data_IF_355931815616
#
_entry.id   IF_355931815616
#
_cell.length_a   1.000
_cell.length_b   1.000
_cell.length_c   1.000
_cell.angle_alpha   90.00
_cell.angle_beta   90.00
_cell.angle_gamma   90.00
#
_symmetry.space_group_name_H-M   'P 1'
#
loop_
_entity.id
_entity.type
_entity.pdbx_description
1 polymer ?
#
# COMPACT_ATOMS: atom_id res chain seq x y z
N UNK A 1 8.82 -6.53 -0.33
CA UNK A 1 8.80 -7.97 -0.10
C UNK A 1 6.74 -7.38 -0.26
N UNK A 2 6.30 -8.60 -1.22
CA UNK A 2 4.90 -8.62 -2.01
C UNK A 2 3.81 -8.88 -0.98
N UNK A 3 2.86 -8.21 -1.19
CA UNK A 3 1.38 -8.52 -0.18
C UNK A 3 0.57 -9.83 -0.97
N UNK A 4 0.97 -10.48 -1.17
CA UNK A 4 0.32 -11.69 -2.36
C UNK A 4 -0.82 -12.30 -1.66
N UNK A 5 -0.90 -12.87 -0.33
CA UNK A 5 -2.13 -12.51 0.45
C UNK A 5 -3.79 -11.83 0.07
N UNK A 6 -3.28 -10.53 -0.65
CA UNK A 6 -4.54 -10.00 -1.08
C UNK A 6 -5.22 -10.32 -2.34
N UNK A 7 -4.76 -11.48 -2.74
CA UNK A 7 -5.14 -11.95 -4.29
C UNK A 7 -5.98 -12.50 -4.32
N UNK A 8 -6.50 -13.48 -3.13
CA UNK A 8 -7.07 -14.58 -3.08
C UNK A 8 -8.17 -14.05 -1.96
N UNK A 9 -9.52 -14.42 -2.31
CA UNK A 9 -10.79 -13.38 -1.34
C UNK A 9 -11.09 -14.20 -0.14
N UNK A 10 -10.75 -15.54 -0.27
CA UNK A 10 -10.74 -16.70 0.35
C UNK A 10 -9.67 -16.54 1.81
N UNK A 11 -9.11 -16.15 1.21
CA UNK A 11 -7.65 -16.22 2.37
C UNK A 11 -8.13 -14.79 2.80
N UNK A 12 -8.11 -13.33 2.26
CA UNK A 12 -8.39 -12.10 3.08
C UNK A 12 -9.44 -12.63 3.95
N UNK A 13 -10.98 -13.19 3.92
CA UNK A 13 -12.43 -13.65 5.09
C UNK A 13 -11.22 -14.17 5.88
N UNK A 14 -10.99 -15.35 5.47
CA UNK A 14 -10.56 -16.61 6.64
C UNK A 14 -9.05 -15.31 7.98
N UNK A 15 -8.49 -14.78 7.24
CA UNK A 15 -7.72 -13.59 8.01
C UNK A 15 -8.12 -13.06 8.58
N UNK A 16 -9.22 -11.90 8.03
CA UNK A 16 -10.35 -11.25 8.85
C UNK A 16 -11.08 -11.86 9.86
N UNK A 17 -11.73 -13.01 9.42
CA UNK A 17 -12.15 -13.96 10.79
C UNK A 17 -11.43 -14.16 12.11
N UNK A 18 -10.18 -14.53 11.88
CA UNK A 18 -9.01 -14.50 12.68
C UNK A 18 -8.54 -13.70 13.65
N UNK A 19 -8.92 -12.49 12.85
CA UNK A 19 -8.38 -11.58 13.73
C UNK A 19 -9.43 -11.01 14.66
N UNK A 20 -10.94 -10.73 14.30
CA UNK A 20 -11.64 -10.89 15.28
C UNK A 20 -11.99 -11.93 16.15
N UNK A 21 -12.09 -12.61 16.01
CA UNK A 21 -11.75 -14.31 17.23
C UNK A 21 -10.92 -13.87 17.83
N UNK A 22 -10.02 -13.27 17.81
CA UNK A 22 -8.52 -12.94 18.56
C UNK A 22 -8.98 -12.01 19.30
N UNK A 23 -9.57 -10.75 18.38
CA UNK A 23 -9.89 -9.08 19.51
C UNK A 23 -10.97 -9.95 20.29
N UNK A 24 -12.04 -10.57 20.12
CA UNK A 24 -13.22 -10.71 20.73
C UNK A 24 -12.51 -11.90 21.98
N UNK A 25 -12.14 -12.29 22.18
CA UNK A 25 -11.02 -13.46 23.15
C UNK A 25 -10.32 -12.22 23.82
N UNK A 26 -9.48 -10.97 23.60
CA UNK A 26 -9.02 -10.36 23.84
C UNK A 26 -9.70 -9.44 25.09
N UNK A 27 -10.70 -9.20 24.45
CA UNK A 27 -12.35 -8.55 25.59
C UNK A 27 -12.65 -9.12 26.66
N UNK A 28 -13.04 -10.27 26.16
CA UNK A 28 -13.89 -11.44 27.27
C UNK A 28 -12.92 -11.65 28.31
N UNK A 29 -11.34 -12.17 28.22
CA UNK A 29 -10.13 -12.08 29.45
C UNK A 29 -9.98 -10.80 29.81
N UNK A 30 -10.08 -9.33 29.39
CA UNK A 30 -9.97 -8.34 29.75
C UNK A 30 -10.47 -8.55 31.17
N UNK A 31 -9.22 -8.01 32.74
CA UNK A 31 -10.22 -7.59 33.96
C UNK A 31 -10.81 -6.34 33.91
N UNK A 32 -11.51 -6.44 34.85
CA UNK A 32 -12.15 -5.01 35.12
C UNK A 32 -11.38 -4.16 35.81
N UNK A 33 -11.22 -2.71 35.53
CA UNK A 33 -10.59 -2.07 36.32
C UNK A 33 -10.91 -1.58 37.42
N UNK A 34 -12.26 -1.25 37.33
CA UNK A 34 -13.14 -1.20 38.50
C UNK A 34 -13.96 -2.49 39.31
N UNK A 35 -13.64 -2.69 40.50
CA UNK A 35 -14.24 -3.23 41.34
C UNK A 35 -16.14 -3.12 42.02
N UNK A 36 -17.13 -3.33 41.03
CA UNK A 36 -18.24 -2.73 41.21
C UNK A 36 -18.94 -3.98 42.48
N UNK A 37 -18.53 -4.77 42.76
CA UNK A 37 -18.84 -5.77 43.65
C UNK A 37 -19.17 -5.25 44.72
N UNK A 38 -20.78 -5.19 45.14
CA UNK A 38 -21.41 -4.84 46.73
C UNK A 38 -19.70 -4.92 47.83
N UNK A 39 -19.58 -3.33 48.82
CA UNK A 39 -18.48 -3.87 49.72
C UNK A 39 -19.16 -4.67 50.66
N UNK A 40 -18.49 -5.37 51.73
CA UNK A 40 -18.91 -5.99 52.82
C UNK A 40 -19.26 -5.64 53.90
N UNK A 41 -20.69 -6.38 54.32
CA UNK A 41 -21.63 -5.85 55.50
C UNK A 41 -21.59 -7.37 56.49
N UNK A 42 -21.28 -6.68 57.75
CA UNK A 42 -21.69 -7.41 58.61
C UNK A 42 -23.30 -8.12 59.31
N UNK A 43 -23.79 -9.37 59.12
CA UNK A 43 -24.87 -9.50 58.83
C UNK A 43 -25.94 -9.19 60.24
N UNK A 44 -25.24 -9.13 61.38
CA UNK A 44 -25.95 -8.39 62.33
C UNK A 44 -25.49 -7.89 63.78
N UNK A 45 -26.48 -6.18 63.52
CA UNK A 45 -25.38 -5.30 64.45
C UNK A 45 -26.73 -5.56 65.46
N UNK A 46 -26.19 -6.08 66.77
CA UNK A 46 -26.98 -6.03 68.24
C UNK A 46 -26.00 -5.52 69.55
N UNK A 47 -25.36 -4.38 69.17
CA UNK A 47 -24.48 -3.97 70.17
C UNK A 47 -24.69 -1.76 69.95
N UNK A 48 -25.13 -1.67 71.70
CA UNK A 48 -25.12 -0.23 71.60
C UNK A 48 -24.20 0.16 71.36
N UNK A 49 -22.55 -0.49 70.84
CA UNK A 49 -21.08 0.01 70.71
C UNK A 49 -21.11 0.12 69.06
N UNK A 50 -22.10 0.19 68.22
CA UNK A 50 -21.74 0.10 66.97
C UNK A 50 -22.51 1.53 66.80
N UNK A 51 -23.32 2.49 67.33
CA UNK A 51 -23.77 3.38 66.85
C UNK A 51 -22.57 4.46 67.23
N UNK A 52 -21.09 4.33 68.00
CA UNK A 52 -20.20 4.92 67.92
C UNK A 52 -19.56 4.85 66.88
N UNK A 53 -19.55 3.75 66.07
CA UNK A 53 -18.10 3.62 64.80
C UNK A 53 -19.08 3.88 63.49
N UNK A 54 -20.29 3.75 63.68
CA UNK A 54 -21.35 4.14 62.46
C UNK A 54 -21.24 5.95 62.39
N UNK A 55 -21.41 6.93 63.50
CA UNK A 55 -21.33 8.00 63.24
C UNK A 55 -19.90 8.88 63.52
N UNK A 56 -18.92 7.65 64.09
CA UNK A 56 -17.80 8.02 63.20
C UNK A 56 -17.02 8.05 61.99
N UNK A 57 -17.55 6.83 61.01
CA UNK A 57 -17.55 6.79 59.62
C UNK A 57 -18.24 7.71 58.72
N UNK A 58 -19.20 7.81 59.29
CA UNK A 58 -20.76 8.92 58.54
C UNK A 58 -19.99 10.24 58.68
N UNK A 59 -19.58 10.92 59.73
CA UNK A 59 -18.66 11.86 59.96
C UNK A 59 -17.55 12.06 59.49
N UNK A 60 -16.84 10.55 58.78
CA UNK A 60 -15.73 11.12 57.96
C UNK A 60 -15.97 11.06 56.44
N UNK A 61 -16.59 10.48 56.27
CA UNK A 61 -17.50 10.15 54.89
C UNK A 61 -18.05 11.71 54.91
N UNK A 62 -19.02 12.53 55.53
CA UNK A 62 -19.10 14.25 54.91
C UNK A 62 -17.99 14.81 55.05
N UNK A 63 -17.39 14.55 55.99
CA UNK A 63 -15.76 15.28 55.72
C UNK A 63 -15.26 15.20 54.30
N UNK A 64 -14.96 13.84 53.98
CA UNK A 64 -14.52 13.73 52.59
C UNK A 64 -15.21 14.14 51.58
N UNK A 65 -16.63 14.15 51.88
CA UNK A 65 -17.71 14.65 50.65
C UNK A 65 -17.70 16.11 51.26
N UNK A 66 -17.19 17.03 51.75
CA UNK A 66 -17.16 18.28 51.89
C UNK A 66 -15.88 18.74 51.37
N UNK A 67 -15.22 18.21 51.38
CA UNK A 67 -13.86 18.63 50.69
C UNK A 67 -13.67 18.09 49.60
N UNK A 68 -14.64 17.17 48.71
CA UNK A 68 -14.88 16.73 47.77
C UNK A 68 -15.48 18.09 46.20
N UNK A 69 -16.45 18.18 47.49
CA UNK A 69 -17.36 19.39 47.03
C UNK A 69 -17.01 20.63 46.62
N UNK A 70 -15.84 21.28 48.03
CA UNK A 70 -15.23 22.37 47.69
C UNK A 70 -14.05 22.22 46.31
N UNK A 71 -13.20 21.15 46.55
CA UNK A 71 -12.37 20.73 45.04
C UNK A 71 -13.31 20.54 43.86
N UNK A 72 -14.44 20.51 43.26
CA UNK A 72 -14.87 20.53 42.52
C UNK A 72 -15.47 22.05 42.17
N UNK A 73 -16.12 22.56 43.22
CA UNK A 73 -16.16 24.29 43.65
C UNK A 73 -15.11 25.26 42.55
N UNK A 74 -13.95 24.54 43.27
CA UNK A 74 -12.70 25.20 42.96
C UNK A 74 -12.11 25.02 41.17
N UNK A 75 -12.89 23.95 40.93
CA UNK A 75 -12.50 23.60 39.57
C UNK A 75 -13.42 24.13 38.58
N UNK A 76 -14.87 24.35 38.94
CA UNK A 76 -15.55 24.97 38.03
C UNK A 76 -15.07 26.28 38.06
N UNK A 77 -15.07 26.84 39.27
CA UNK A 77 -14.50 27.96 39.90
C UNK A 77 -13.32 28.82 38.31
N UNK A 78 -11.90 27.79 38.80
CA UNK A 78 -11.08 28.01 37.82
C UNK A 78 -11.69 27.82 36.38
N UNK A 79 -12.03 27.07 35.99
CA UNK A 79 -12.64 26.67 34.41
C UNK A 79 -13.46 27.63 34.41
N UNK A 80 -14.31 28.73 35.07
CA UNK A 80 -14.72 29.91 34.62
C UNK A 80 -13.90 31.36 34.39
N UNK A 81 -12.65 31.38 35.40
CA UNK A 81 -11.64 32.18 35.20
C UNK A 81 -10.41 31.86 34.51
N UNK A 82 -10.74 30.68 33.82
CA UNK A 82 -9.93 30.13 32.09
C UNK A 82 -10.76 30.61 31.40
N UNK A 83 -9.90 32.10 30.83
CA UNK A 83 -10.30 31.95 29.49
C UNK A 83 -9.98 31.38 28.93
N UNK A 84 -10.03 30.96 27.73
CA UNK A 84 -10.07 28.84 27.06
C UNK A 84 -8.25 29.20 26.37
N UNK A 85 -7.65 28.18 26.87
CA UNK A 85 -6.23 28.72 26.50
C UNK A 85 -5.95 28.86 25.12
N UNK A 86 -5.08 29.73 24.60
CA UNK A 86 -5.02 30.25 23.00
C UNK A 86 -5.41 28.92 22.41
N UNK A 87 -6.30 28.82 21.73
CA UNK A 87 -6.37 27.25 20.63
C UNK A 87 -5.73 27.20 20.04
N UNK A 88 -4.34 26.97 19.95
CA UNK A 88 -3.83 26.23 18.68
C UNK A 88 -4.49 25.73 17.77
N UNK A 89 -5.02 26.54 16.78
CA UNK A 89 -6.05 26.42 16.26
C UNK A 89 -7.24 24.88 16.01
N UNK A 90 -8.12 25.00 16.26
CA UNK A 90 -8.60 23.52 16.41
C UNK A 90 -8.76 23.06 14.80
N UNK A 91 -8.47 21.55 14.65
CA UNK A 91 -7.93 20.55 13.85
C UNK A 91 -8.79 21.41 12.17
N UNK A 92 -9.86 22.00 12.52
CA UNK A 92 -10.70 22.48 10.84
C UNK A 92 -10.23 23.83 10.83
N UNK A 93 -9.86 24.64 11.78
CA UNK A 93 -9.29 26.08 11.69
C UNK A 93 -7.44 25.73 10.74
N UNK A 94 -6.70 25.20 11.03
CA UNK A 94 -5.69 24.93 10.83
C UNK A 94 -5.79 24.30 9.38
N UNK A 95 -6.69 23.07 9.00
CA UNK A 95 -7.22 23.13 7.84
C UNK A 95 -7.57 24.05 6.90
N UNK A 96 -8.25 24.87 7.39
CA UNK A 96 -9.19 25.76 6.68
C UNK A 96 -7.90 26.88 5.90
N UNK A 97 -6.68 27.09 7.14
CA UNK A 97 -5.82 28.24 6.67
C UNK A 97 -4.68 27.75 5.66
N UNK A 98 -4.35 26.11 5.92
CA UNK A 98 -3.84 25.70 4.64
C UNK A 98 -4.35 25.40 3.14
N UNK A 99 -5.97 25.27 3.39
CA UNK A 99 -7.09 25.13 2.17
C UNK A 99 -6.74 26.47 1.44
N UNK A 100 -6.85 27.80 2.67
CA UNK A 100 -6.80 29.11 1.54
C UNK A 100 -5.16 29.33 1.18
N UNK A 101 -4.30 28.90 1.77
CA UNK A 101 -3.00 29.16 1.25
C UNK A 101 -2.59 28.00 -0.24
N UNK A 102 -3.17 26.71 -0.14
CA UNK A 102 -3.24 26.19 -1.39
C UNK A 102 -3.86 26.74 -2.16
N UNK A 103 -4.69 27.24 -2.23
CA UNK A 103 -5.62 27.93 -2.81
C UNK A 103 -5.24 29.22 -3.59
N UNK A 104 -4.47 29.80 -2.84
CA UNK A 104 -3.61 31.00 -3.18
C UNK A 104 -2.22 30.85 -3.91
N UNK A 105 -1.66 29.88 -3.67
CA UNK A 105 -0.73 28.86 -4.23
C UNK A 105 -1.23 28.33 -5.87
N UNK A 106 -2.47 27.85 -5.79
CA UNK A 106 -2.86 27.55 -7.19
C UNK A 106 -3.21 28.62 -8.22
N UNK A 107 -4.10 29.46 -7.31
CA UNK A 107 -4.06 30.86 -8.54
C UNK A 107 -3.33 31.74 -8.74
N UNK A 108 -1.81 31.51 -8.03
CA UNK A 108 -0.76 32.03 -8.67
C UNK A 108 -0.03 31.46 -9.70
N UNK A 109 0.16 29.94 -9.18
CA UNK A 109 0.33 29.08 -10.82
C UNK A 109 -0.61 29.10 -11.63
N UNK A 110 -1.74 29.52 -11.68
CA UNK A 110 -2.71 29.36 -13.16
C UNK A 110 -2.54 30.54 -13.91
N UNK A 111 -1.97 32.04 -12.83
CA UNK A 111 -1.90 33.05 -13.59
C UNK A 111 -0.75 33.28 -14.59
N UNK A 112 0.72 32.92 -13.75
CA UNK A 112 1.95 32.38 -14.22
C UNK A 112 1.45 30.80 -15.72
N UNK A 113 0.71 30.46 -15.66
CA UNK A 113 0.55 29.17 -16.74
C UNK A 113 0.21 29.95 -17.90
N UNK A 114 -1.29 31.04 -17.45
CA UNK A 114 -1.89 31.67 -18.43
C UNK A 114 -0.99 32.78 -19.16
N UNK A 115 -0.06 33.30 -18.34
CA UNK A 115 0.91 34.70 -18.64
C UNK A 115 2.08 34.25 -19.50
N UNK A 116 2.31 32.99 -19.15
CA UNK A 116 3.09 32.15 -20.16
C UNK A 116 3.11 31.80 -21.55
N UNK A 117 3.62 32.28 -22.58
CA UNK A 117 3.52 32.52 -23.97
C UNK A 117 4.09 30.74 -24.09
N UNK A 118 3.65 30.43 -24.96
CA UNK A 118 4.31 28.76 -25.20
C UNK A 118 5.53 29.68 -26.27
N UNK A 119 6.62 29.20 -26.11
CA UNK A 119 7.78 28.99 -27.02
C UNK A 119 7.59 28.68 -28.11
N UNK A 120 6.65 27.05 -28.16
CA UNK A 120 6.43 26.53 -29.60
C UNK A 120 5.00 26.67 -29.66
N UNK A 121 4.74 27.83 -31.15
CA UNK A 121 3.77 27.93 -31.54
C UNK A 121 3.03 26.77 -32.56
N UNK A 122 1.85 27.10 -32.22
CA UNK A 122 1.29 26.08 -33.65
C UNK A 122 1.71 25.98 -34.69
N UNK A 123 2.05 26.91 -35.13
CA UNK A 123 2.86 27.01 -36.68
C UNK A 123 3.88 26.76 -36.46
N UNK A 124 5.08 26.73 -35.61
CA UNK A 124 6.09 25.84 -35.61
C UNK A 124 5.91 24.39 -35.40
N UNK A 125 4.07 24.18 -34.85
CA UNK A 125 4.20 22.47 -34.34
C UNK A 125 3.63 21.72 -36.15
N UNK A 126 3.14 22.37 -36.59
CA UNK A 126 2.57 22.28 -38.32
C UNK A 126 3.70 22.09 -38.53
N UNK A 127 4.62 22.86 -39.29
CA UNK A 127 5.90 22.94 -39.45
C UNK A 127 6.98 21.92 -39.58
N UNK A 128 6.77 21.27 -38.27
CA UNK A 128 7.84 20.46 -37.71
C UNK A 128 6.69 18.68 -38.04
N UNK A 129 5.56 18.62 -38.23
CA UNK A 129 5.27 17.61 -38.56
C UNK A 129 5.10 16.89 -39.87
N UNK A 130 5.01 18.26 -40.66
CA UNK A 130 5.46 18.49 -42.32
C UNK A 130 6.69 17.82 -42.21
N UNK A 131 7.48 18.68 -41.37
CA UNK A 131 9.08 18.07 -41.46
C UNK A 131 9.69 16.56 -41.12
N UNK A 132 8.81 16.21 -40.42
CA UNK A 132 8.95 15.13 -39.72
C UNK A 132 8.10 14.01 -40.91
N UNK A 133 6.95 14.13 -41.43
CA UNK A 133 6.08 13.71 -42.49
C UNK A 133 7.11 13.42 -43.73
N UNK A 134 8.29 14.52 -44.13
CA UNK A 134 9.39 14.11 -45.27
C UNK A 134 10.45 13.27 -45.17
N UNK A 135 11.00 13.59 -43.44
CA UNK A 135 11.87 12.72 -43.22
C UNK A 135 11.57 10.98 -42.99
N UNK A 136 9.96 10.85 -42.44
CA UNK A 136 9.78 9.29 -42.56
C UNK A 136 9.17 8.80 -44.15
N UNK A 137 8.88 9.79 -44.82
CA UNK A 137 8.46 9.45 -46.04
C UNK A 137 10.03 9.26 -47.15
N UNK A 138 11.38 9.63 -46.65
CA UNK A 138 12.30 9.79 -47.07
C UNK A 138 13.00 8.86 -47.15
N UNK A 139 13.10 8.48 -45.57
CA UNK A 139 13.41 6.69 -44.63
C UNK A 139 12.92 6.17 -45.59
N UNK A 140 11.42 5.99 -45.34
CA UNK A 140 10.59 4.67 -46.30
C UNK A 140 11.11 4.16 -47.77
N UNK A 141 11.03 5.58 -48.24
CA UNK A 141 11.99 5.42 -49.93
C UNK A 141 13.37 4.84 -49.92
N UNK A 142 14.28 5.28 -48.91
CA UNK A 142 15.27 4.69 -49.04
C UNK A 142 15.50 3.15 -47.89
N UNK A 143 14.50 2.64 -47.45
CA UNK A 143 14.70 1.13 -47.15
C UNK A 143 13.30 0.26 -47.89
N UNK A 144 12.58 1.06 -49.20
CA UNK A 144 12.39 0.75 -49.73
C UNK A 144 13.04 -0.28 -51.23
N UNK A 145 14.74 0.82 -51.03
CA UNK A 145 15.61 -0.01 -51.86
C UNK A 145 16.89 -0.75 -50.87
N UNK A 146 16.22 -0.77 -49.93
CA UNK A 146 17.16 -1.89 -49.39
C UNK A 146 15.86 -3.55 -49.49
N UNK A 147 16.49 -4.46 -49.76
CA UNK A 147 15.35 -5.81 -50.00
C UNK A 147 14.81 -5.98 -48.96
N UNK A 148 13.71 -6.27 -48.90
CA UNK A 148 13.17 -6.94 -48.18
C UNK A 148 13.56 -8.24 -47.23
N UNK A 149 14.24 -7.70 -45.82
CA UNK A 149 15.12 -9.13 -45.42
C UNK A 149 14.54 -10.64 -45.31
N UNK A 150 12.99 -10.54 -45.36
CA UNK A 150 12.51 -11.50 -45.60
C UNK A 150 12.48 -12.42 -46.44
N UNK A 151 12.88 -11.61 -47.79
CA UNK A 151 12.99 -12.26 -48.77
C UNK A 151 14.11 -12.52 -49.53
N UNK A 152 15.12 -11.84 -48.85
CA UNK A 152 16.46 -12.27 -48.97
C UNK A 152 16.91 -13.84 -48.34
N UNK A 153 16.05 -13.56 -47.51
CA UNK A 153 15.91 -14.71 -46.51
C UNK A 153 15.38 -16.31 -46.75
N UNK A 154 14.65 -16.15 -47.58
CA UNK A 154 13.52 -16.62 -48.51
C UNK A 154 14.69 -17.55 -49.85
N UNK A 155 15.19 -16.22 -50.15
CA UNK A 155 16.28 -16.70 -51.15
C UNK A 155 17.85 -17.91 -50.56
N UNK A 156 18.04 -17.03 -49.83
CA UNK A 156 19.28 -17.92 -49.11
C UNK A 156 18.60 -18.97 -48.87
N UNK A 157 17.14 -19.73 -48.02
CA UNK A 157 17.11 -20.61 -47.37
C UNK A 157 16.98 -21.90 -48.58
N UNK A 158 16.09 -21.15 -50.03
CA UNK A 158 16.21 -22.19 -51.30
C UNK A 158 17.60 -22.19 -51.49
N UNK A 159 18.53 -21.10 -51.61
CA UNK A 159 20.04 -21.70 -52.11
C UNK A 159 20.70 -22.70 -51.69
N UNK A 160 20.68 -22.77 -50.14
CA UNK A 160 21.08 -23.57 -48.89
C UNK A 160 20.47 -25.15 -49.08
N UNK A 161 18.72 -25.45 -49.65
CA UNK A 161 18.64 -26.69 -49.76
C UNK A 161 18.97 -27.30 -51.13
N UNK A 162 19.26 -26.54 -52.14
CA UNK A 162 19.80 -27.18 -53.09
C UNK A 162 21.40 -27.70 -53.32
N UNK A 163 21.66 -26.63 -52.81
CA UNK A 163 23.05 -27.07 -52.23
C UNK A 163 23.26 -28.53 -51.47
N UNK A 164 22.38 -28.62 -50.56
CA UNK A 164 22.48 -29.45 -49.75
C UNK A 164 21.93 -30.95 -50.34
N UNK A 165 20.66 -30.96 -51.30
CA UNK A 165 20.74 -31.98 -52.40
C UNK A 165 21.53 -32.42 -52.93
N UNK A 166 22.42 -31.75 -53.13
CA UNK A 166 23.51 -31.74 -55.15
C UNK A 166 24.78 -32.65 -54.66
N UNK A 167 25.02 -32.45 -53.13
CA UNK A 167 26.09 -33.55 -52.41
C UNK A 167 25.62 -35.06 -51.94
N UNK A 168 24.49 -35.42 -51.74
CA UNK A 168 24.29 -36.63 -50.50
C UNK A 168 24.60 -37.90 -52.02
N UNK A 169 25.47 -37.81 -52.64
CA UNK A 169 25.09 -38.69 -53.63
C UNK A 169 26.72 -39.61 -54.13
N UNK A 170 27.11 -39.50 -52.68
CA UNK A 170 29.12 -40.82 -53.46
C UNK A 170 29.29 -41.07 -52.04
N UNK A 171 29.09 -42.19 -51.62
CA UNK A 171 30.13 -42.87 -50.90
C UNK A 171 29.81 -44.54 -50.35
N UNK A 172 29.90 -45.32 -51.35
CA UNK A 172 30.09 -47.12 -50.71
C UNK A 172 30.83 -47.80 -51.87
N UNK A 173 31.94 -48.23 -51.61
CA UNK A 173 32.76 -49.45 -52.58
C UNK A 173 33.45 -49.96 -51.57
N UNK A 174 33.12 -51.19 -52.29
CA UNK A 174 33.46 -52.82 -51.53
C UNK A 174 35.19 -52.92 -51.74
N UNK A 175 35.75 -53.79 -50.85
CA UNK A 175 36.53 -54.89 -50.99
C UNK A 175 36.37 -55.23 -49.68
N UNK A 176 36.62 -56.89 -49.93
CA UNK A 176 37.30 -57.90 -48.50
C UNK A 176 38.87 -58.50 -49.01
N UNK A 177 38.41 -59.91 -48.46
CA UNK A 177 38.68 -60.67 -47.75
C UNK A 177 39.36 -61.35 -46.76
N UNK A 178 38.83 -62.40 -45.88
CA UNK A 178 39.58 -63.40 -45.12
C UNK A 178 41.11 -63.29 -44.57
N UNK A 179 41.85 -63.94 -43.76
CA UNK A 179 40.62 -65.64 -43.48
C UNK A 179 41.15 -65.54 -41.04
N UNK A 180 40.04 -66.16 -40.51
CA UNK A 180 40.13 -67.72 -40.03
C UNK A 180 41.41 -67.93 -39.24
N UNK A 181 41.22 -68.90 -38.20
CA UNK A 181 41.41 -69.76 -37.88
C UNK A 181 40.97 -69.74 -36.07
N UNK A 182 40.58 -71.07 -35.52
CA UNK A 182 40.51 -71.42 -34.15
C UNK A 182 41.54 -70.45 -33.37
N UNK A 183 41.23 -70.84 -31.80
CA UNK A 183 40.16 -72.04 -31.16
C UNK A 183 39.94 -70.86 -29.60
N UNK A 184 38.39 -71.77 -28.07
CA UNK A 184 38.39 -72.68 -28.18
C UNK A 184 37.52 -72.81 -27.15
N UNK A 185 37.14 -73.41 -26.18
CA UNK A 185 36.19 -72.87 -24.97
C UNK A 185 36.86 -73.32 -23.63
N UNK A 186 36.11 -72.17 -22.48
CA UNK A 186 36.10 -72.69 -21.31
C UNK A 186 35.44 -71.96 -20.75
#
# INVERSE_FOLDING_TARGET
>A
MWNLIYSNPICFKKKIAQEQLMHLNNIQNSKPLVNNSQPWRPGHSISRLVNKYTNTNDQEVMDKNSKLLRKMMEIQQRNNTLKQPPTHGSLEALRRREQVKISSENQTILKRLQSASSAYSKKTWVNDIERVKKYRENLQRRTRTNDDFNLLAAQEHVKRNLTSQSSSRKLKTSQGPRTQTYESLI
#
